data_IF_564568407368
#
_entry.id   IF_564568407368
#
_cell.length_a   1.000
_cell.length_b   1.000
_cell.length_c   1.000
_cell.angle_alpha   90.00
_cell.angle_beta   90.00
_cell.angle_gamma   90.00
#
_symmetry.space_group_name_H-M   'P 1'
#
loop_
_entity.id
_entity.type
_entity.pdbx_description
1 polymer ?
#
# COMPACT_ATOMS: atom_id res chain seq x y z
N UNK A 1 48.47 0.89 51.93
CA UNK A 1 48.97 1.49 50.84
C UNK A 1 48.90 0.29 49.40
N UNK A 2 47.99 -0.17 49.20
CA UNK A 2 48.40 -1.09 47.91
C UNK A 2 48.63 -0.61 46.52
N UNK A 3 50.02 -1.77 46.34
CA UNK A 3 50.39 -1.42 45.32
C UNK A 3 49.56 -2.07 43.90
N UNK A 4 49.05 -0.76 43.26
CA UNK A 4 48.42 -0.57 42.26
C UNK A 4 49.70 -1.72 40.99
N UNK A 5 49.47 -2.93 40.77
CA UNK A 5 50.09 -3.88 39.64
C UNK A 5 50.23 -2.62 38.58
N UNK A 6 51.37 -2.62 37.56
CA UNK A 6 51.21 -1.99 36.17
C UNK A 6 50.77 -2.73 35.20
N UNK A 7 50.02 -2.65 34.41
CA UNK A 7 49.76 -3.51 33.34
C UNK A 7 51.14 -4.01 32.07
N UNK A 8 51.02 -5.12 32.06
CA UNK A 8 52.30 -5.50 31.57
C UNK A 8 51.74 -5.07 29.65
N UNK A 9 53.34 -4.66 29.39
CA UNK A 9 53.10 -4.11 27.77
C UNK A 9 52.82 -5.27 26.96
N UNK A 10 51.30 -4.79 26.43
CA UNK A 10 50.80 -5.75 25.31
C UNK A 10 51.86 -6.07 23.74
N UNK A 11 52.72 -7.15 23.41
CA UNK A 11 53.70 -7.96 22.76
C UNK A 11 52.84 -7.27 21.25
N UNK A 12 53.63 -6.73 20.14
CA UNK A 12 53.31 -6.55 18.88
C UNK A 12 52.68 -7.94 18.28
N UNK A 13 52.92 -8.80 18.57
CA UNK A 13 52.68 -10.42 18.14
C UNK A 13 50.76 -10.14 18.46
N UNK A 14 50.38 -9.50 19.34
CA UNK A 14 49.00 -9.78 19.72
C UNK A 14 48.04 -8.47 18.69
N UNK A 15 48.84 -7.84 18.45
CA UNK A 15 47.78 -7.13 17.31
C UNK A 15 47.61 -7.53 16.21
N UNK A 16 48.93 -8.16 15.28
CA UNK A 16 48.97 -8.97 14.32
C UNK A 16 48.37 -10.15 14.35
N UNK A 17 48.06 -11.03 15.33
CA UNK A 17 46.91 -12.38 15.54
C UNK A 17 45.68 -11.51 15.89
N UNK A 18 45.39 -10.64 16.18
CA UNK A 18 43.61 -9.84 16.79
C UNK A 18 43.76 -9.35 15.27
N UNK A 19 44.73 -9.00 14.62
CA UNK A 19 43.87 -8.39 12.99
C UNK A 19 43.82 -9.44 11.92
N UNK A 20 44.69 -10.36 12.40
CA UNK A 20 44.11 -12.24 11.25
C UNK A 20 43.08 -12.69 11.93
N UNK A 21 42.87 -12.65 12.86
CA UNK A 21 41.75 -13.35 13.42
C UNK A 21 40.63 -12.41 13.05
N UNK A 22 40.53 -10.94 12.90
CA UNK A 22 39.94 -10.28 12.32
C UNK A 22 39.57 -10.66 11.06
N UNK A 23 40.47 -9.96 10.04
CA UNK A 23 40.19 -10.76 8.38
C UNK A 23 39.65 -12.76 8.16
N UNK A 24 39.78 -13.49 8.94
CA UNK A 24 39.39 -14.51 8.72
C UNK A 24 37.87 -14.61 9.20
N UNK A 25 37.30 -13.82 10.13
CA UNK A 25 35.91 -13.59 10.82
C UNK A 25 35.16 -13.00 9.69
N UNK A 26 35.87 -11.74 9.11
CA UNK A 26 35.69 -11.02 8.14
C UNK A 26 35.29 -12.11 7.12
N UNK A 27 35.94 -12.94 6.51
CA UNK A 27 36.10 -13.85 5.12
C UNK A 27 35.04 -14.59 5.56
N UNK A 28 35.55 -15.45 6.92
CA UNK A 28 34.31 -16.33 6.55
C UNK A 28 32.60 -15.88 6.98
N UNK A 29 32.45 -14.58 7.49
CA UNK A 29 31.40 -13.90 7.67
C UNK A 29 30.56 -14.03 5.95
N UNK A 30 31.52 -13.10 5.00
CA UNK A 30 31.31 -12.75 3.55
C UNK A 30 30.90 -13.94 3.20
N UNK A 31 31.60 -15.18 3.11
CA UNK A 31 31.26 -16.56 2.30
C UNK A 31 29.85 -17.38 2.91
N UNK A 32 29.65 -17.39 4.12
CA UNK A 32 28.50 -17.86 4.80
C UNK A 32 27.66 -17.49 4.31
N UNK A 33 26.62 -18.29 3.81
CA UNK A 33 24.69 -18.02 3.34
C UNK A 33 24.34 -16.90 3.97
N UNK A 34 24.37 -17.09 5.46
CA UNK A 34 23.72 -15.83 5.69
C UNK A 34 24.25 -14.07 5.67
N UNK A 35 25.70 -13.99 5.94
CA UNK A 35 26.67 -12.83 5.50
C UNK A 35 26.63 -11.99 3.86
N UNK A 36 25.91 -13.23 2.81
CA UNK A 36 25.48 -13.12 1.52
C UNK A 36 24.11 -12.38 1.44
N UNK A 37 23.09 -13.04 2.26
CA UNK A 37 21.78 -12.89 2.51
C UNK A 37 21.54 -11.25 3.25
N UNK A 38 22.72 -11.00 4.31
CA UNK A 38 22.38 -10.10 5.47
C UNK A 38 23.11 -9.19 4.29
N UNK A 39 24.29 -8.77 3.52
CA UNK A 39 24.65 -8.04 2.24
C UNK A 39 23.35 -7.87 1.61
N UNK A 40 23.35 -8.73 0.83
CA UNK A 40 21.78 -8.50 0.01
C UNK A 40 20.76 -7.62 -0.13
N UNK A 41 20.19 -7.69 1.71
CA UNK A 41 19.01 -7.23 2.46
C UNK A 41 19.51 -5.43 2.85
N UNK A 42 21.24 -5.44 2.95
CA UNK A 42 21.60 -4.18 3.53
C UNK A 42 21.44 -3.26 2.18
N UNK A 43 22.21 -4.30 0.86
CA UNK A 43 22.46 -3.55 -0.62
C UNK A 43 21.14 -2.95 -0.61
N UNK A 44 19.92 -3.95 -0.69
CA UNK A 44 18.15 -3.53 -1.03
C UNK A 44 18.01 -2.60 -0.19
N UNK A 45 17.77 -2.57 0.91
CA UNK A 45 17.40 -1.57 2.06
C UNK A 45 17.77 -0.49 1.45
N UNK A 46 19.28 -0.09 1.27
CA UNK A 46 19.89 1.21 1.20
C UNK A 46 20.01 1.62 -0.12
N UNK A 47 19.40 0.75 -1.43
CA UNK A 47 19.07 0.69 -2.84
C UNK A 47 17.52 1.46 -2.55
N UNK A 48 16.31 0.97 -1.87
CA UNK A 48 15.36 1.35 -1.58
C UNK A 48 15.02 2.88 -0.66
N UNK A 49 16.15 2.74 0.60
CA UNK A 49 16.27 3.93 1.12
C UNK A 49 16.44 5.23 0.23
N UNK A 50 17.80 4.77 -0.48
CA UNK A 50 17.75 6.12 -1.60
C UNK A 50 16.80 6.06 -2.80
N UNK A 51 16.22 5.54 -3.08
CA UNK A 51 15.17 5.50 -4.27
C UNK A 51 13.85 6.19 -2.99
N UNK A 52 13.52 5.82 -2.15
CA UNK A 52 12.68 6.26 -1.68
C UNK A 52 12.68 7.99 -1.09
N UNK A 53 13.84 8.78 -1.12
CA UNK A 53 14.46 9.65 -0.89
C UNK A 53 13.66 10.52 -2.22
N UNK A 54 13.88 10.56 -3.23
CA UNK A 54 13.43 10.68 -4.86
C UNK A 54 12.03 10.58 -5.11
N UNK A 55 11.48 9.77 -4.56
CA UNK A 55 10.00 9.21 -4.80
C UNK A 55 9.07 9.99 -4.35
N UNK A 56 8.49 11.39 -4.86
CA UNK A 56 7.32 12.00 -4.54
C UNK A 56 6.38 10.92 -3.53
N UNK A 57 6.26 11.62 -2.65
CA UNK A 57 4.80 10.98 -1.60
C UNK A 57 4.17 10.61 -1.76
N UNK A 58 3.45 10.29 -3.21
CA UNK A 58 2.25 10.65 -3.62
C UNK A 58 2.29 8.96 -4.16
N UNK A 59 3.97 9.22 -5.04
CA UNK A 59 4.42 7.43 -5.56
C UNK A 59 4.81 6.60 -4.63
N UNK A 60 5.43 6.74 -3.33
CA UNK A 60 5.51 6.21 -2.34
C UNK A 60 4.07 6.10 -1.89
N UNK A 61 2.99 6.47 -1.64
CA UNK A 61 1.66 6.28 -1.11
C UNK A 61 1.42 4.96 -2.10
N UNK A 62 1.36 4.96 -3.50
CA UNK A 62 0.96 4.18 -4.82
C UNK A 62 1.79 2.95 -4.70
N UNK A 63 2.72 3.06 -4.74
CA UNK A 63 3.70 1.41 -4.06
C UNK A 63 3.46 1.32 -2.77
N UNK A 64 3.34 1.78 -1.87
CA UNK A 64 2.42 1.50 -0.77
C UNK A 64 1.59 0.89 -0.69
N UNK A 65 0.35 1.40 -1.46
CA UNK A 65 -1.02 0.63 -1.93
C UNK A 65 -1.12 -0.06 -3.17
N UNK A 66 -2.17 -0.73 -3.34
CA UNK A 66 -2.47 -1.18 -5.14
C UNK A 66 -3.30 -0.50 -5.69
N UNK A 67 -3.29 -0.62 -6.97
CA UNK A 67 -4.07 0.13 -8.03
C UNK A 67 -4.67 0.69 -7.73
N UNK A 68 -5.45 0.51 -7.07
CA UNK A 68 -6.86 1.34 -6.53
C UNK A 68 -6.86 2.46 -5.26
N UNK A 69 -5.89 2.57 -5.30
CA UNK A 69 -5.35 3.81 -4.53
C UNK A 69 -5.70 5.40 -4.96
N UNK A 70 -5.55 5.46 -6.15
CA UNK A 70 -6.37 6.33 -6.79
C UNK A 70 -7.64 7.00 -7.61
N UNK A 71 -8.05 5.43 -7.32
CA UNK A 71 -9.64 5.69 -7.48
C UNK A 71 -10.12 6.14 -6.27
N UNK A 72 -9.58 5.62 -5.01
CA UNK A 72 -9.90 5.78 -3.78
C UNK A 72 -9.74 7.39 -3.27
N UNK A 73 -8.56 7.94 -4.00
CA UNK A 73 -7.81 9.38 -4.04
C UNK A 73 -9.02 10.30 -4.54
N UNK A 74 -8.89 9.68 -5.63
CA UNK A 74 -10.33 10.32 -6.38
C UNK A 74 -11.90 10.81 -5.58
N UNK A 75 -12.15 9.56 -5.15
CA UNK A 75 -13.35 9.52 -4.53
C UNK A 75 -13.41 10.66 -3.25
N UNK A 76 -12.52 10.81 -2.82
CA UNK A 76 -12.10 11.41 -1.54
C UNK A 76 -12.11 12.90 -2.23
N UNK A 77 -11.46 13.47 -3.36
CA UNK A 77 -11.27 14.63 -3.78
C UNK A 77 -12.81 15.17 -4.40
N UNK A 78 -13.82 14.43 -4.93
CA UNK A 78 -14.83 14.64 -5.84
C UNK A 78 -16.24 14.42 -5.17
N UNK A 79 -16.12 14.04 -3.46
CA UNK A 79 -17.04 13.77 -2.99
C UNK A 79 -17.59 14.72 -1.95
N UNK A 80 -18.77 15.02 -1.06
CA UNK A 80 -18.67 15.48 0.23
C UNK A 80 -18.48 14.58 1.17
N UNK A 81 -17.85 14.89 2.51
CA UNK A 81 -17.82 13.80 3.79
C UNK A 81 -19.03 12.97 3.82
N UNK A 82 -20.52 13.47 4.06
CA UNK A 82 -21.37 12.68 4.26
C UNK A 82 -21.84 11.89 2.88
N UNK A 83 -21.17 11.58 1.81
CA UNK A 83 -21.32 10.56 0.86
C UNK A 83 -21.77 9.30 1.26
N UNK A 84 -22.57 8.78 0.80
CA UNK A 84 -22.99 7.20 1.01
C UNK A 84 -22.54 7.16 -0.92
N UNK A 85 -21.97 5.72 -0.69
CA UNK A 85 -21.51 5.75 -2.56
C UNK A 85 -21.23 4.10 -3.25
N UNK A 86 -22.65 4.34 -3.82
CA UNK A 86 -22.60 3.12 -4.51
C UNK A 86 -20.79 2.23 -5.54
N UNK A 87 -20.61 1.38 -4.77
CA UNK A 87 -19.02 0.72 -5.35
C UNK A 87 -19.45 -0.73 -6.53
N UNK A 88 -18.63 -1.09 -7.32
CA UNK A 88 -19.10 -2.03 -7.93
C UNK A 88 -19.01 -3.22 -7.18
N UNK A 89 -19.68 -4.83 -7.56
CA UNK A 89 -19.10 -5.66 -6.82
C UNK A 89 -17.87 -6.05 -6.62
N UNK A 90 -17.70 -6.75 -5.43
CA UNK A 90 -16.38 -7.44 -4.91
C UNK A 90 -15.49 -7.43 -5.84
N UNK A 91 -16.50 -8.51 -6.47
CA UNK A 91 -15.45 -9.95 -7.54
C UNK A 91 -15.39 -9.19 -8.56
N UNK A 92 -16.56 -8.01 -9.11
CA UNK A 92 -15.93 -7.16 -10.11
C UNK A 92 -14.63 -6.79 -10.67
N UNK A 93 -14.45 -6.19 -9.11
CA UNK A 93 -13.60 -5.18 -8.58
C UNK A 93 -11.54 -6.19 -8.80
N UNK A 94 -11.97 -7.40 -7.90
CA UNK A 94 -11.33 -8.86 -7.68
C UNK A 94 -10.94 -8.84 -9.65
N UNK A 95 -11.70 -9.12 -10.55
CA UNK A 95 -11.53 -9.69 -11.37
C UNK A 95 -10.75 -8.40 -12.25
N UNK A 96 -11.15 -7.60 -12.54
CA UNK A 96 -10.19 -6.58 -12.94
C UNK A 96 -8.73 -5.99 -12.52
N UNK A 97 -8.28 -6.19 -11.35
CA UNK A 97 -7.33 -6.03 -10.71
C UNK A 97 -6.03 -7.19 -11.08
N UNK A 98 -6.68 -8.49 -11.36
CA UNK A 98 -6.20 -9.87 -11.04
C UNK A 98 -5.01 -9.74 -10.10
N UNK A 99 -5.14 -9.46 -9.50
CA UNK A 99 -4.02 -9.66 -7.87
C UNK A 99 -4.11 -9.16 -6.60
N UNK A 100 -4.20 -10.46 -5.52
CA UNK A 100 -4.70 -10.38 -4.37
C UNK A 100 -6.17 -9.58 -4.14
N UNK A 101 -6.47 -8.78 -3.03
CA UNK A 101 -8.00 -8.44 -2.85
C UNK A 101 -7.47 -6.67 -2.86
N UNK A 102 -8.02 -5.98 -3.81
CA UNK A 102 -7.80 -4.77 -4.04
C UNK A 102 -8.02 -3.98 -2.26
N UNK A 103 -7.85 -2.56 -2.11
CA UNK A 103 -8.39 -2.08 -1.38
C UNK A 103 -9.88 -1.62 -1.28
N UNK A 104 -9.92 -1.20 -2.80
CA UNK A 104 -11.19 -0.99 -2.98
C UNK A 104 -12.27 -1.76 -3.15
N UNK A 105 -11.86 -3.16 -2.76
CA UNK A 105 -13.04 -4.45 -2.88
C UNK A 105 -13.06 -4.38 -1.58
N UNK A 106 -12.21 -4.08 -0.43
CA UNK A 106 -12.30 -4.62 0.74
C UNK A 106 -12.73 -3.23 1.81
N UNK A 107 -14.36 -3.81 1.85
CA UNK A 107 -15.19 -2.81 2.45
C UNK A 107 -14.34 -1.88 3.92
N UNK A 108 -13.99 -2.75 4.97
CA UNK A 108 -13.41 -2.08 5.91
C UNK A 108 -12.34 -1.41 5.26
N UNK A 109 -11.33 -1.93 4.44
CA UNK A 109 -10.12 -1.13 3.96
C UNK A 109 -10.71 0.32 3.04
N UNK A 110 -11.53 0.18 2.10
CA UNK A 110 -12.15 1.35 1.12
C UNK A 110 -12.74 2.31 2.61
N UNK A 111 -13.60 2.38 3.37
CA UNK A 111 -14.12 2.60 4.27
C UNK A 111 -13.16 3.32 5.54
N UNK A 112 -12.04 3.13 5.64
CA UNK A 112 -10.72 3.19 6.47
C UNK A 112 -10.39 4.36 5.74
N UNK A 113 -10.18 4.39 4.34
CA UNK A 113 -9.27 5.52 3.51
C UNK A 113 -10.12 6.62 3.64
N UNK A 114 -11.63 6.21 3.08
CA UNK A 114 -12.37 7.68 2.52
C UNK A 114 -13.36 8.15 3.36
N UNK A 115 -12.97 7.55 4.35
CA UNK A 115 -13.52 8.05 6.04
C UNK A 115 -13.95 9.68 6.06
N UNK A 116 -14.83 10.45 6.11
CA UNK A 116 -15.94 9.50 6.62
C UNK A 116 -17.03 8.93 5.79
N UNK A 117 -17.00 9.02 4.36
CA UNK A 117 -17.86 8.40 3.48
C UNK A 117 -17.95 6.73 3.72
N UNK A 118 -19.18 6.36 3.18
CA UNK A 118 -19.67 5.47 3.22
C UNK A 118 -19.53 5.05 1.91
N UNK A 119 -18.45 3.76 1.58
CA UNK A 119 -18.75 2.69 0.60
C UNK A 119 -19.99 1.48 0.97
N UNK A 120 -20.54 1.27 -0.46
CA UNK A 120 -22.10 0.52 -0.29
C UNK A 120 -21.25 -0.56 -1.46
N UNK A 121 -20.76 -1.98 -1.33
CA UNK A 121 -20.60 -2.49 -2.44
C UNK A 121 -21.86 -2.87 -2.73
N UNK A 122 -22.33 -3.04 -4.31
CA UNK A 122 -23.10 -3.65 -5.05
C UNK A 122 -23.10 -5.33 -5.09
N UNK A 123 -24.58 -5.62 -4.28
CA UNK A 123 -24.86 -7.39 -4.42
C UNK A 123 -24.54 -7.76 -2.68
N UNK A 124 -23.70 -6.94 -1.55
CA UNK A 124 -23.48 -7.12 -0.37
C UNK A 124 -24.29 -6.35 0.46
N UNK A 125 -24.49 -7.16 1.37
CA UNK A 125 -25.09 -6.42 3.02
C UNK A 125 -24.93 -5.25 3.37
N UNK A 126 -25.57 -4.53 3.60
CA UNK A 126 -25.50 -3.03 4.21
C UNK A 126 -26.45 -2.26 4.66
N UNK A 127 -26.64 -1.45 5.55
CA UNK A 127 -27.59 -0.76 6.31
C UNK A 127 -27.69 0.57 5.63
N UNK A 128 -27.20 1.06 5.38
CA UNK A 128 -27.05 2.21 4.39
C UNK A 128 -27.31 2.13 2.40
N UNK A 129 -27.99 0.97 2.60
CA UNK A 129 -28.41 0.73 0.82
C UNK A 129 -29.07 1.59 0.26
N UNK A 130 -30.21 2.29 1.27
CA UNK A 130 -31.40 3.20 1.01
C UNK A 130 -30.62 4.47 0.43
N UNK A 131 -29.62 4.65 1.28
CA UNK A 131 -29.23 6.28 1.52
C UNK A 131 -28.03 6.74 0.47
N UNK A 132 -27.99 5.63 -0.94
CA UNK A 132 -27.12 6.23 -1.49
C UNK A 132 -27.04 7.94 -2.24
N UNK A 133 -26.10 8.72 -2.17
CA UNK A 133 -26.10 9.65 -2.73
C UNK A 133 -24.93 10.04 -3.90
N UNK A 134 -24.09 8.73 -4.03
CA UNK A 134 -23.36 8.70 -5.30
C UNK A 134 -23.07 7.60 -5.68
N UNK A 135 -22.52 7.29 -7.21
CA UNK A 135 -22.18 6.32 -7.97
C UNK A 135 -20.79 6.55 -8.28
N UNK A 136 -19.95 5.08 -7.84
CA UNK A 136 -18.70 5.14 -8.60
C UNK A 136 -18.95 4.13 -9.34
N UNK A 137 -18.39 5.10 -10.90
CA UNK A 137 -18.19 4.29 -12.54
C UNK A 137 -17.33 3.80 -12.45
N UNK A 138 -16.42 2.51 -12.79
CA UNK A 138 -15.48 1.95 -12.55
C UNK A 138 -15.30 0.77 -14.07
N UNK A 139 -14.36 1.21 -14.47
CA UNK A 139 -14.08 0.22 -15.95
C UNK A 139 -15.70 0.34 -16.69
N UNK A 140 -16.62 1.19 -16.79
CA UNK A 140 -18.13 1.18 -17.53
C UNK A 140 -18.96 0.43 -16.75
N UNK A 141 -18.53 -0.12 -15.36
CA UNK A 141 -20.03 -0.39 -14.43
C UNK A 141 -20.68 0.26 -13.94
N UNK A 142 -21.71 0.17 -13.76
CA UNK A 142 -23.24 0.85 -13.46
C UNK A 142 -23.24 2.56 -14.80
N UNK A 143 -22.93 2.41 -15.57
CA UNK A 143 -23.12 3.44 -16.77
C UNK A 143 -24.60 3.00 -17.01
N UNK A 144 -25.12 1.73 -17.29
CA UNK A 144 -26.41 1.20 -17.46
C UNK A 144 -27.64 1.81 -16.64
N UNK A 145 -26.82 1.58 -15.28
CA UNK A 145 -28.26 2.17 -13.94
C UNK A 145 -28.81 3.75 -14.33
N UNK A 146 -27.28 4.38 -15.05
CA UNK A 146 -27.69 5.63 -14.78
C UNK A 146 -28.03 5.97 -16.39
N UNK A 147 -28.19 5.43 -17.44
CA UNK A 147 -28.73 5.68 -18.57
C UNK A 147 -27.68 6.19 -20.01
N UNK A 148 -26.35 6.16 -19.35
CA UNK A 148 -25.32 6.47 -20.01
C UNK A 148 -24.90 5.42 -20.91
N UNK A 149 -23.86 5.79 -21.84
CA UNK A 149 -23.33 4.78 -22.45
C UNK A 149 -21.56 4.83 -21.82
N UNK A 150 -21.09 3.72 -22.63
CA UNK A 150 -19.67 3.78 -22.51
C UNK A 150 -18.66 4.84 -23.42
N UNK A 151 -18.02 5.70 -23.05
CA UNK A 151 -16.62 6.32 -23.56
C UNK A 151 -15.13 6.56 -22.58
N UNK A 152 -14.25 6.97 -23.20
CA UNK A 152 -13.24 7.36 -23.21
C UNK A 152 -13.11 7.79 -21.42
N UNK A 153 -14.01 8.92 -21.52
CA UNK A 153 -14.26 10.04 -20.35
C UNK A 153 -14.54 9.54 -19.25
N UNK A 154 -15.82 8.20 -19.12
CA UNK A 154 -16.73 7.97 -18.34
C UNK A 154 -15.66 6.55 -18.05
N UNK A 155 -14.43 5.93 -18.23
CA UNK A 155 -14.42 4.89 -17.97
C UNK A 155 -14.33 4.42 -16.32
N UNK A 156 -13.37 5.90 -15.61
CA UNK A 156 -13.66 5.86 -13.88
C UNK A 156 -13.97 7.44 -13.43
N UNK A 157 -15.34 7.55 -13.40
CA UNK A 157 -16.25 8.91 -12.70
C UNK A 157 -17.22 8.48 -11.98
N UNK A 158 -17.22 9.93 -10.90
CA UNK A 158 -18.50 10.00 -9.79
C UNK A 158 -19.97 10.50 -10.69
N UNK A 159 -21.03 10.12 -10.41
CA UNK A 159 -22.15 10.62 -10.63
C UNK A 159 -22.70 10.95 -9.24
N UNK A 160 -23.51 11.59 -9.33
CA UNK A 160 -24.85 11.87 -8.38
C UNK A 160 -25.99 10.70 -8.57
N UNK A 161 -26.27 10.12 -7.67
CA UNK A 161 -27.24 8.76 -7.63
C UNK A 161 -28.48 9.70 -8.06
N UNK A 162 -29.57 9.18 -8.72
CA UNK A 162 -30.55 9.75 -9.45
C UNK A 162 -31.45 9.77 -8.01
N UNK A 163 -32.35 10.98 -7.93
CA UNK A 163 -33.08 11.19 -6.93
C UNK A 163 -34.53 9.93 -7.29
N UNK A 164 -34.90 9.26 -6.11
CA UNK A 164 -35.67 8.25 -6.61
C UNK A 164 -35.84 7.00 -7.14
N UNK A 165 -34.53 6.83 -7.66
CA UNK A 165 -33.81 5.70 -8.20
C UNK A 165 -33.80 4.55 -6.98
N UNK A 166 -34.53 3.38 -6.96
CA UNK A 166 -33.93 2.20 -5.58
C UNK A 166 -32.98 1.69 -6.72
N UNK A 167 -31.88 1.29 -6.00
CA UNK A 167 -31.14 0.10 -6.57
C UNK A 167 -31.65 -1.29 -6.48
N UNK A 168 -31.60 -1.98 -7.74
CA UNK A 168 -31.65 -3.33 -8.08
C UNK A 168 -30.31 -3.79 -7.35
N UNK A 169 -30.56 -4.30 -6.28
CA UNK A 169 -29.44 -5.18 -5.68
C UNK A 169 -29.25 -6.96 -5.91
#
# INVERSE_FOLDING_TARGET
MRKKAQPKPLDRSYYLWSLLLLIVLAIFCGTTMCGRTFVDFQRSWIQTARSARTLDFEYRRQLTYDQTYSVLKFIVDQTPEDAVILFPPRQFIIDEVGSGIPLLASPSSAYSFIYPRIPVHFGDDSPRKDDLTHLLVWNHWALDRIGLQPTEDNQVAIYEWPEGLRPDW
#
